data_IF_674392626326
#
_entry.id   IF_674392626326
#
_cell.length_a   1.000
_cell.length_b   1.000
_cell.length_c   1.000
_cell.angle_alpha   90.00
_cell.angle_beta   90.00
_cell.angle_gamma   90.00
#
_symmetry.space_group_name_H-M   'P 1'
#
loop_
_entity.id
_entity.type
_entity.pdbx_description
1 polymer ?
#
# COMPACT_ATOMS: atom_id res chain seq x y z
N UNK A 1 -19.52 34.69 29.49
CA UNK A 1 -18.95 33.60 29.67
C UNK A 1 -18.62 32.31 28.41
N UNK A 2 -19.31 32.62 27.47
CA UNK A 2 -19.77 31.88 26.80
C UNK A 2 -18.54 31.55 25.59
N UNK A 3 -17.40 32.31 25.28
CA UNK A 3 -16.63 32.55 24.35
C UNK A 3 -15.49 31.56 24.48
N UNK A 4 -15.40 31.18 25.42
CA UNK A 4 -14.57 29.76 25.95
C UNK A 4 -14.87 28.45 25.72
N UNK A 5 -15.47 28.09 25.14
CA UNK A 5 -16.21 27.07 25.21
C UNK A 5 -16.20 26.56 23.57
N UNK A 6 -16.43 27.41 22.60
CA UNK A 6 -16.07 27.79 21.19
C UNK A 6 -14.48 27.36 20.31
N UNK A 7 -13.66 27.53 21.55
CA UNK A 7 -12.26 27.43 21.38
C UNK A 7 -11.62 26.21 21.73
N UNK A 8 -12.34 25.86 22.30
CA UNK A 8 -11.74 24.56 22.58
C UNK A 8 -12.77 23.30 21.42
N UNK A 9 -13.53 23.22 20.91
CA UNK A 9 -14.29 22.40 19.90
C UNK A 9 -14.04 22.22 18.82
N UNK A 10 -13.27 23.73 18.63
CA UNK A 10 -12.46 23.74 17.38
C UNK A 10 -11.31 22.99 17.51
N UNK A 11 -9.95 23.47 18.44
CA UNK A 11 -8.93 22.25 18.42
C UNK A 11 -8.85 21.14 18.50
N UNK A 12 -10.28 20.33 19.44
CA UNK A 12 -10.26 19.07 19.19
C UNK A 12 -10.61 18.26 17.81
N UNK A 13 -11.07 18.96 17.39
CA UNK A 13 -11.58 18.69 15.85
C UNK A 13 -10.12 18.58 14.26
N UNK A 14 -9.75 19.68 14.88
CA UNK A 14 -8.11 20.10 14.19
C UNK A 14 -7.46 18.56 14.53
N UNK A 15 -7.00 18.27 15.98
CA UNK A 15 -5.95 17.18 16.42
C UNK A 15 -6.95 15.79 15.01
N UNK A 16 -8.35 15.42 15.78
CA UNK A 16 -8.88 14.29 15.30
C UNK A 16 -8.19 14.55 13.92
N UNK A 17 -8.64 14.85 13.11
CA UNK A 17 -8.28 15.31 11.27
C UNK A 17 -6.78 14.80 11.08
N UNK A 18 -5.81 15.79 12.42
CA UNK A 18 -4.69 14.95 11.48
C UNK A 18 -3.79 13.75 12.29
N UNK A 19 -4.43 13.39 13.08
CA UNK A 19 -4.01 11.87 13.54
C UNK A 19 -5.04 11.09 12.54
N UNK A 20 -6.05 11.26 12.07
CA UNK A 20 -6.79 10.11 11.20
C UNK A 20 -5.95 9.85 9.94
N UNK A 21 -5.02 10.88 9.62
CA UNK A 21 -4.52 10.93 7.85
C UNK A 21 -3.12 10.10 8.45
N UNK A 22 -2.68 10.04 9.61
CA UNK A 22 -1.50 9.49 9.55
C UNK A 22 -1.60 7.86 9.57
N UNK A 23 -3.14 7.21 10.53
CA UNK A 23 -3.27 6.33 11.08
C UNK A 23 -3.48 5.14 9.35
N UNK A 24 -4.08 6.14 7.93
CA UNK A 24 -4.10 5.42 7.15
C UNK A 24 -2.91 5.32 6.05
N UNK A 25 -1.45 5.65 6.75
CA UNK A 25 -0.55 5.40 5.22
C UNK A 25 -0.31 4.08 5.85
N UNK A 26 0.06 3.63 6.54
CA UNK A 26 0.31 1.69 6.57
C UNK A 26 -0.54 1.10 6.05
N UNK A 27 -1.87 1.38 6.56
CA UNK A 27 -3.15 0.60 5.48
C UNK A 27 -3.53 0.87 3.81
N UNK A 28 -2.88 1.80 3.56
CA UNK A 28 -2.67 1.70 1.63
C UNK A 28 -1.86 1.21 1.27
N UNK A 29 -0.68 0.95 1.99
CA UNK A 29 0.45 0.28 1.37
C UNK A 29 0.40 -1.00 0.35
N UNK A 30 -0.30 -2.29 1.29
CA UNK A 30 -0.60 -3.55 0.65
C UNK A 30 -1.45 -2.92 -1.31
N UNK A 31 -2.19 -1.95 -1.38
CA UNK A 31 -3.02 -1.43 -2.45
C UNK A 31 -1.97 -0.82 -3.42
N UNK A 32 -1.13 0.29 -2.73
CA UNK A 32 -0.32 0.71 -3.29
C UNK A 32 0.67 -0.48 -4.08
N UNK A 33 1.14 -1.21 -3.50
CA UNK A 33 2.55 -2.44 -3.77
C UNK A 33 1.52 -3.13 -4.96
N UNK A 34 0.21 -3.49 -4.68
CA UNK A 34 -0.64 -4.15 -5.59
C UNK A 34 -0.24 -3.06 -7.24
N UNK A 35 -0.79 -1.57 -7.42
CA UNK A 35 -0.79 -1.25 -8.36
C UNK A 35 0.59 -1.02 -9.00
N UNK A 36 1.30 -0.79 -8.15
CA UNK A 36 2.81 -1.00 -8.41
C UNK A 36 3.02 -2.16 -9.02
N UNK A 37 2.83 -3.44 -8.47
CA UNK A 37 3.30 -4.62 -9.63
C UNK A 37 1.97 -4.72 -11.12
N UNK A 38 1.10 -4.22 -10.83
CA UNK A 38 -0.10 -4.20 -12.44
C UNK A 38 0.58 -3.20 -13.24
N UNK A 39 1.17 -1.95 -12.82
CA UNK A 39 1.68 -1.37 -13.32
C UNK A 39 2.90 -1.50 -14.05
N UNK A 40 3.91 -2.41 -13.50
CA UNK A 40 4.97 -2.83 -13.60
C UNK A 40 4.83 -3.99 -14.59
N UNK A 41 3.74 -4.90 -14.68
CA UNK A 41 3.31 -5.49 -15.53
C UNK A 41 3.01 -5.07 -16.84
N UNK A 42 2.36 -4.30 -16.87
CA UNK A 42 1.37 -3.15 -17.99
C UNK A 42 2.87 -2.81 -19.11
N UNK A 43 4.05 -2.23 -17.69
CA UNK A 43 4.99 -1.98 -18.65
C UNK A 43 5.88 -2.35 -19.39
N UNK A 44 6.15 -4.03 -18.97
CA UNK A 44 6.91 -4.90 -19.26
C UNK A 44 6.43 -5.65 -20.33
N UNK A 45 4.44 -5.67 -20.64
CA UNK A 45 4.13 -5.79 -21.92
C UNK A 45 4.17 -5.17 -23.17
N UNK A 46 3.82 -3.80 -22.55
CA UNK A 46 3.88 -2.45 -23.51
C UNK A 46 5.62 -2.61 -24.01
N UNK A 47 6.92 -2.62 -23.34
CA UNK A 47 7.95 -2.28 -23.73
C UNK A 47 8.73 -3.74 -24.76
N UNK A 48 8.57 -4.52 -24.27
CA UNK A 48 8.03 -5.93 -24.85
C UNK A 48 7.47 -6.70 -25.74
N UNK A 49 6.40 -5.98 -26.29
CA UNK A 49 4.98 -6.37 -27.17
C UNK A 49 4.48 -7.88 -26.35
N UNK A 50 5.23 -8.68 -26.19
CA UNK A 50 4.72 -9.64 -25.16
C UNK A 50 5.11 -9.84 -23.76
N UNK A 51 4.80 -11.15 -23.55
CA UNK A 51 5.13 -11.13 -22.11
C UNK A 51 6.75 -11.73 -21.40
N UNK A 52 7.05 -11.41 -20.36
CA UNK A 52 8.75 -11.81 -20.26
C UNK A 52 8.59 -13.18 -20.61
N UNK A 53 9.88 -13.83 -21.08
CA UNK A 53 10.41 -15.55 -20.57
C UNK A 53 10.90 -15.17 -19.04
N UNK A 54 10.86 -16.68 -18.34
CA UNK A 54 11.61 -16.65 -17.22
C UNK A 54 12.75 -16.93 -17.63
N UNK A 55 13.86 -17.05 -16.86
CA UNK A 55 15.21 -16.92 -17.04
C UNK A 55 16.09 -17.07 -18.23
N UNK A 56 15.53 -15.94 -19.29
CA UNK A 56 15.83 -15.57 -20.41
C UNK A 56 15.86 -14.45 -20.90
N UNK A 57 15.00 -13.49 -20.37
CA UNK A 57 15.29 -12.52 -21.06
C UNK A 57 15.14 -11.01 -19.71
N UNK A 58 15.68 -10.35 -19.98
CA UNK A 58 16.09 -9.20 -19.46
C UNK A 58 15.88 -7.76 -20.10
N UNK A 59 15.20 -7.00 -19.18
CA UNK A 59 14.63 -6.14 -20.04
C UNK A 59 15.68 -4.53 -19.37
N UNK A 60 16.24 -3.95 -20.12
CA UNK A 60 17.77 -3.04 -19.52
C UNK A 60 16.89 -1.67 -19.89
N UNK A 61 15.80 -1.20 -19.44
CA UNK A 61 15.17 0.25 -19.57
C UNK A 61 15.28 0.67 -18.47
N UNK A 62 16.27 1.84 -18.76
CA UNK A 62 16.13 2.60 -17.23
C UNK A 62 15.31 2.86 -15.93
N UNK A 63 13.56 3.04 -17.17
CA UNK A 63 12.28 3.67 -16.77
C UNK A 63 11.96 2.11 -15.71
N UNK A 64 12.17 0.69 -16.80
CA UNK A 64 11.82 -0.38 -15.96
C UNK A 64 12.61 -0.50 -14.20
N UNK A 65 14.43 -0.09 -14.80
CA UNK A 65 14.92 -0.35 -13.43
C UNK A 65 14.45 0.05 -12.26
N UNK A 66 14.08 1.54 -12.23
CA UNK A 66 13.38 2.33 -11.46
C UNK A 66 12.42 1.60 -10.87
N UNK A 67 11.08 1.07 -11.87
CA UNK A 67 10.25 0.95 -11.33
C UNK A 67 9.90 -0.35 -10.64
N UNK A 68 10.89 -1.38 -10.91
CA UNK A 68 11.30 -2.38 -9.85
C UNK A 68 11.97 -1.72 -8.73
N UNK A 69 12.60 -1.25 -8.91
CA UNK A 69 13.53 -0.85 -7.34
C UNK A 69 12.29 0.13 -6.65
N UNK A 70 11.55 0.85 -6.99
CA UNK A 70 10.74 1.12 -6.36
C UNK A 70 9.54 0.37 -5.72
N UNK A 71 9.02 -0.88 -6.29
CA UNK A 71 8.04 -1.86 -6.47
C UNK A 71 9.11 -3.06 -4.92
N UNK A 72 10.19 -3.11 -4.82
CA UNK A 72 11.26 -3.59 -4.09
C UNK A 72 11.06 -3.01 -2.84
N UNK A 73 11.22 -1.63 -2.51
CA UNK A 73 11.49 -1.14 -1.47
C UNK A 73 9.80 -1.49 -0.86
N UNK A 74 8.69 -0.91 -1.70
CA UNK A 74 7.46 -0.98 -1.10
C UNK A 74 7.19 -2.20 -0.46
N UNK A 75 7.34 -3.35 -0.75
CA UNK A 75 7.56 -4.46 -0.50
C UNK A 75 7.90 -4.46 0.51
N UNK A 76 9.39 -4.29 0.80
CA UNK A 76 10.04 -4.03 1.97
C UNK A 76 8.71 -3.74 2.94
N UNK A 77 8.29 -1.90 2.56
CA UNK A 77 7.62 -1.68 3.57
C UNK A 77 5.94 -2.17 4.12
N UNK A 78 5.92 -2.74 2.86
CA UNK A 78 4.43 -3.94 3.17
C UNK A 78 4.52 -4.32 4.21
N UNK A 79 5.54 -5.66 4.50
CA UNK A 79 5.51 -6.21 5.62
C UNK A 79 5.99 -5.64 6.95
N UNK A 80 6.53 -4.39 6.78
CA UNK A 80 5.99 -3.41 8.34
C UNK A 80 4.78 -2.49 8.86
N UNK A 81 4.08 -2.73 7.67
CA UNK A 81 2.90 -1.64 7.51
C UNK A 81 1.41 -2.79 8.69
N UNK A 82 1.97 -3.45 8.63
CA UNK A 82 0.35 -4.02 9.39
C UNK A 82 1.66 -4.10 11.06
N UNK A 83 2.67 -4.27 11.10
CA UNK A 83 3.16 -4.09 12.59
C UNK A 83 3.15 -2.78 12.87
N UNK A 84 3.46 -1.98 12.43
CA UNK A 84 3.29 -0.23 12.33
C UNK A 84 1.62 0.27 12.76
N UNK A 85 0.93 -0.42 11.96
CA UNK A 85 -0.46 -0.02 12.46
C UNK A 85 -0.71 -0.33 13.91
N UNK A 86 -0.63 -1.77 14.08
CA UNK A 86 -0.74 -2.67 15.05
C UNK A 86 -0.40 -1.49 16.49
N UNK A 87 1.03 -0.98 16.18
CA UNK A 87 1.83 -0.51 17.48
C UNK A 87 0.92 0.94 17.67
N UNK A 88 0.36 1.48 16.23
CA UNK A 88 -0.56 2.58 16.29
C UNK A 88 -1.64 2.70 16.98
N UNK A 89 -2.33 1.42 17.08
CA UNK A 89 -3.36 1.01 18.19
C UNK A 89 -2.99 1.33 19.32
N UNK A 90 -2.30 0.25 19.69
CA UNK A 90 -1.67 1.30 21.58
C UNK A 90 -1.60 2.38 21.90
N UNK A 91 -1.53 3.55 21.06
CA UNK A 91 -1.17 5.05 21.39
C UNK A 91 -2.56 5.43 21.75
N UNK A 92 -3.06 6.09 22.81
CA UNK A 92 -3.99 6.58 23.01
C UNK A 92 -4.48 7.91 22.19
N UNK A 93 -3.43 8.55 21.61
CA UNK A 93 -3.16 9.64 20.80
C UNK A 93 -3.37 9.33 19.35
N UNK A 94 -3.69 8.14 18.86
CA UNK A 94 -4.20 7.51 17.70
C UNK A 94 -5.18 6.58 17.63
N UNK A 95 -5.50 6.12 19.00
CA UNK A 95 -6.78 5.37 18.92
C UNK A 95 -7.85 6.25 18.39
N UNK A 96 -8.72 6.57 17.44
CA UNK A 96 -9.43 7.46 16.98
C UNK A 96 -11.03 6.93 17.29
N UNK A 97 -11.48 5.98 16.21
CA UNK A 97 -12.60 5.20 16.48
C UNK A 97 -12.47 3.57 15.86
N UNK A 98 -12.88 2.85 17.07
CA UNK A 98 -13.15 1.34 16.42
C UNK A 98 -13.65 1.31 15.02
N UNK A 99 -14.78 2.06 14.39
CA UNK A 99 -15.48 1.94 13.14
C UNK A 99 -14.29 2.23 12.07
N UNK A 100 -13.12 3.05 12.61
CA UNK A 100 -12.58 3.12 11.66
C UNK A 100 -11.20 2.38 11.33
N UNK A 101 -10.74 1.89 12.57
CA UNK A 101 -10.19 0.97 12.90
C UNK A 101 -10.52 -0.19 11.84
N UNK A 102 -11.60 -0.82 12.16
CA UNK A 102 -12.31 -1.76 11.28
C UNK A 102 -12.28 -1.53 9.42
N UNK A 103 -12.41 -0.11 9.01
CA UNK A 103 -12.58 0.03 7.82
C UNK A 103 -11.17 0.14 7.44
N UNK A 104 -10.37 0.54 8.33
CA UNK A 104 -9.12 0.68 8.01
C UNK A 104 -8.12 -1.42 7.72
N UNK A 105 -8.91 -1.76 8.57
CA UNK A 105 -8.33 -3.21 8.33
C UNK A 105 -8.93 -4.00 7.28
N UNK A 106 -10.23 -3.79 6.68
CA UNK A 106 -10.87 -4.02 5.71
C UNK A 106 -10.15 -3.71 4.10
N UNK A 107 -9.40 -2.39 4.61
CA UNK A 107 -8.97 -1.86 2.66
C UNK A 107 -7.81 -2.48 2.91
N UNK A 108 -7.16 -2.62 4.39
CA UNK A 108 -5.88 -3.66 3.94
C UNK A 108 -6.11 -5.17 3.42
N UNK A 109 -7.01 -5.55 3.97
CA UNK A 109 -7.20 -6.95 3.70
C UNK A 109 -7.91 -7.07 2.43
N UNK A 110 -8.70 -6.26 1.43
CA UNK A 110 -8.83 -6.00 -0.11
C UNK A 110 -7.47 -5.56 -0.37
N UNK A 111 -6.86 -5.00 -0.01
CA UNK A 111 -5.21 -4.67 -0.78
C UNK A 111 -4.15 -5.95 -1.04
N UNK A 112 -4.33 -7.47 0.21
CA UNK A 112 -3.77 -8.29 0.20
C UNK A 112 -4.33 -9.44 -0.55
N UNK A 113 -5.64 -9.16 -0.79
CA UNK A 113 -6.65 -10.16 -0.91
C UNK A 113 -6.14 -9.94 -2.59
N UNK A 114 -6.34 -8.55 -3.13
CA UNK A 114 -5.71 -8.41 -4.49
C UNK A 114 -4.51 -8.93 -5.02
N UNK A 115 -3.19 -8.71 -3.79
CA UNK A 115 -1.90 -9.34 -4.17
C UNK A 115 -2.42 -10.99 -4.53
N UNK A 116 -2.68 -11.69 -3.34
CA UNK A 116 -3.06 -13.06 -3.79
C UNK A 116 -3.75 -13.33 -5.07
N UNK A 117 -4.80 -12.85 -4.80
CA UNK A 117 -5.34 -13.25 -6.42
C UNK A 117 -4.94 -12.70 -7.48
N UNK A 118 -3.94 -11.89 -7.62
CA UNK A 118 -3.08 -11.71 -8.89
C UNK A 118 -2.25 -12.73 -8.56
N UNK A 119 -1.22 -13.10 -8.04
CA UNK A 119 -0.06 -13.22 -7.59
C UNK A 119 -0.58 -15.21 -8.56
N UNK A 120 -1.88 -15.89 -7.35
CA UNK A 120 -2.13 -16.91 -7.37
C UNK A 120 -3.22 -17.82 -8.84
N UNK A 121 -3.79 -16.70 -9.52
CA UNK A 121 -4.49 -16.60 -11.34
C UNK A 121 -3.84 -15.73 -12.03
N UNK A 122 -2.03 -15.44 -12.08
CA UNK A 122 -1.64 -14.96 -13.40
C UNK A 122 -1.58 -15.98 -14.49
N UNK A 123 -2.09 -15.70 -15.26
CA UNK A 123 -2.71 -16.82 -16.41
C UNK A 123 -0.71 -16.37 -17.41
N UNK A 124 0.08 -15.30 -16.96
CA UNK A 124 0.99 -15.19 -17.65
C UNK A 124 2.40 -15.45 -17.26
N UNK A 125 3.48 -15.84 -17.82
CA UNK A 125 4.93 -16.23 -17.02
C UNK A 125 5.56 -14.62 -16.39
N UNK A 126 4.48 -13.58 -16.06
CA UNK A 126 5.17 -12.76 -15.61
C UNK A 126 5.59 -12.28 -14.25
N UNK A 127 4.58 -13.39 -13.50
CA UNK A 127 4.70 -13.36 -11.75
C UNK A 127 6.11 -14.47 -11.54
N UNK A 128 6.25 -15.58 -12.48
CA UNK A 128 7.32 -16.17 -12.32
C UNK A 128 8.73 -15.48 -13.16
N UNK A 129 8.42 -14.42 -13.79
CA UNK A 129 9.62 -14.04 -14.51
C UNK A 129 9.98 -12.70 -13.41
N UNK A 130 9.03 -12.49 -12.55
CA UNK A 130 9.47 -11.24 -11.57
C UNK A 130 9.73 -11.70 -10.42
N UNK A 131 9.92 -12.80 -10.01
CA UNK A 131 10.37 -13.55 -8.48
C UNK A 131 12.07 -14.46 -9.23
N UNK A 132 12.60 -14.66 -10.63
CA UNK A 132 13.33 -15.01 -11.17
C UNK A 132 14.53 -14.50 -11.03
#
# INVERSE_FOLDING_TARGET
>A
MKKTNKKRKTKSANYFKKYSNITWLPIIIPLVCWLLYVSLAIHCRLAAGHWPQPMIENINIKSYEIHERVLWLFSFVFFASLPCWLIMLCFKKLRINAKIHFLQFIVFGLGLLLIILTLMFDPTPFTEWFFD
#
